data_IF_911656078071
#
_entry.id   IF_911656078071
#
_cell.length_a   1.000
_cell.length_b   1.000
_cell.length_c   1.000
_cell.angle_alpha   90.00
_cell.angle_beta   90.00
_cell.angle_gamma   90.00
#
_symmetry.space_group_name_H-M   'P 1'
#
loop_
_entity.id
_entity.type
_entity.pdbx_description
1 polymer ?
#
# COMPACT_ATOMS: atom_id res chain seq x y z
N UNK A 1 -9.95 -11.29 12.31
CA UNK A 1 -10.06 -11.27 13.58
C UNK A 1 -12.21 -11.04 12.91
N UNK A 2 -13.10 -11.71 13.63
CA UNK A 2 -14.52 -11.12 13.58
C UNK A 2 -15.23 -10.18 14.57
N UNK A 3 -14.74 -9.92 15.18
CA UNK A 3 -15.12 -9.08 16.37
C UNK A 3 -15.16 -8.01 15.90
N UNK A 4 -16.12 -6.86 16.80
CA UNK A 4 -16.54 -5.49 16.36
C UNK A 4 -15.45 -4.26 16.65
N UNK A 5 -15.72 -3.48 15.92
CA UNK A 5 -14.38 -2.70 15.54
C UNK A 5 -14.96 -1.63 16.80
N UNK A 6 -14.28 -2.17 17.94
CA UNK A 6 -14.76 -0.75 19.28
C UNK A 6 -14.65 0.76 19.20
N UNK A 7 -13.13 0.68 18.36
CA UNK A 7 -12.49 1.86 18.67
C UNK A 7 -12.06 2.55 17.01
N UNK A 8 -12.71 3.50 16.38
CA UNK A 8 -12.32 3.85 15.15
C UNK A 8 -11.25 4.69 14.80
N UNK A 9 -9.76 3.99 15.07
CA UNK A 9 -8.75 4.36 14.63
C UNK A 9 -7.45 3.67 15.05
N UNK A 10 -6.91 4.01 14.43
CA UNK A 10 -5.73 2.87 14.13
C UNK A 10 -4.29 3.23 14.53
N UNK A 11 -4.12 2.71 15.80
CA UNK A 11 -3.23 3.31 16.67
C UNK A 11 -1.92 2.59 16.71
N UNK A 12 -2.00 1.28 16.43
CA UNK A 12 -0.94 0.49 15.85
C UNK A 12 -1.29 -0.48 15.13
N UNK A 13 -0.81 0.06 13.60
CA UNK A 13 -1.13 -0.21 12.17
C UNK A 13 -0.37 -1.82 12.53
N UNK A 14 -0.44 -2.52 11.74
CA UNK A 14 0.55 -4.03 11.40
C UNK A 14 0.97 -3.83 10.01
N UNK A 15 0.56 -3.17 8.92
CA UNK A 15 0.55 -2.19 8.30
C UNK A 15 1.03 -0.82 7.99
N UNK A 16 2.14 -0.26 7.44
CA UNK A 16 2.14 1.28 7.39
C UNK A 16 2.47 1.51 5.89
N UNK A 17 1.96 2.52 4.91
CA UNK A 17 1.89 2.80 3.65
C UNK A 17 2.14 4.38 3.41
N UNK A 18 3.66 4.70 3.57
CA UNK A 18 4.10 6.23 3.42
C UNK A 18 4.13 7.10 2.21
N UNK A 19 3.77 7.40 1.54
CA UNK A 19 4.18 8.24 0.33
C UNK A 19 4.99 10.05 0.05
N UNK A 20 5.02 10.33 0.99
CA UNK A 20 5.76 11.50 1.48
C UNK A 20 6.64 11.15 2.38
N UNK A 21 7.88 12.53 2.49
CA UNK A 21 8.37 12.92 3.36
C UNK A 21 7.73 13.38 4.91
N UNK A 22 6.77 14.15 4.59
CA UNK A 22 5.56 14.44 5.86
C UNK A 22 4.87 13.30 6.22
N UNK A 23 4.76 12.54 6.10
CA UNK A 23 3.94 10.91 6.21
C UNK A 23 5.03 10.55 7.02
N UNK A 24 6.06 10.02 6.20
CA UNK A 24 7.23 9.60 7.49
C UNK A 24 7.64 10.32 8.41
N UNK A 25 8.06 10.89 8.47
CA UNK A 25 8.39 11.80 10.05
C UNK A 25 7.07 11.95 11.08
N UNK A 26 6.34 12.14 10.39
CA UNK A 26 5.02 12.03 11.15
C UNK A 26 4.55 10.55 11.64
N UNK A 27 4.78 9.31 10.97
CA UNK A 27 4.24 8.44 11.44
C UNK A 27 5.06 7.32 11.56
N UNK A 28 6.67 7.19 11.48
CA UNK A 28 7.31 6.49 11.25
C UNK A 28 8.23 6.34 12.89
N UNK A 29 8.60 7.68 13.77
CA UNK A 29 9.53 7.33 14.74
C UNK A 29 8.08 6.80 15.90
N UNK A 30 7.14 6.47 15.94
CA UNK A 30 5.99 6.31 16.75
C UNK A 30 5.68 4.50 16.24
N UNK A 31 5.71 3.89 15.27
CA UNK A 31 5.63 2.68 14.73
C UNK A 31 5.93 1.89 15.80
N UNK A 32 5.40 0.75 15.64
CA UNK A 32 5.51 -0.51 16.52
C UNK A 32 6.50 -1.38 15.54
N UNK A 33 7.39 -2.10 15.97
CA UNK A 33 8.30 -2.50 16.34
C UNK A 33 7.93 -4.25 14.98
N UNK A 34 6.65 -4.50 15.25
CA UNK A 34 6.24 -5.65 13.94
C UNK A 34 5.37 -4.82 12.28
N UNK A 35 5.09 -3.75 13.09
CA UNK A 35 4.98 -2.69 11.77
C UNK A 35 5.80 -3.09 10.56
N UNK A 36 5.04 -3.57 9.54
CA UNK A 36 5.66 -3.23 8.15
C UNK A 36 5.38 -1.89 7.38
N UNK A 37 7.34 -1.89 7.19
CA UNK A 37 6.89 0.16 6.40
C UNK A 37 6.66 -0.72 4.86
N UNK A 38 6.16 0.19 4.22
CA UNK A 38 6.15 0.58 2.70
C UNK A 38 6.18 2.30 2.59
N UNK A 39 7.56 2.63 1.53
CA UNK A 39 7.62 3.73 1.48
C UNK A 39 7.79 3.95 0.14
N UNK A 40 7.08 4.89 -0.96
CA UNK A 40 7.41 5.19 -1.97
C UNK A 40 8.37 5.83 -2.52
N UNK A 41 9.27 5.46 -3.33
CA UNK A 41 10.32 5.11 -4.59
C UNK A 41 11.10 7.03 -4.25
N UNK A 42 12.35 6.90 -4.03
CA UNK A 42 12.78 8.25 -4.03
C UNK A 42 12.39 9.26 -3.06
N UNK A 43 11.16 8.81 -1.90
CA UNK A 43 10.55 9.61 -1.07
C UNK A 43 11.70 10.12 0.35
N UNK A 44 12.04 9.24 0.47
CA UNK A 44 13.67 8.96 1.64
C UNK A 44 14.38 8.99 1.23
N UNK A 45 15.46 9.64 1.81
CA UNK A 45 16.76 9.19 1.79
C UNK A 45 17.58 9.26 3.23
N UNK A 46 18.28 8.50 3.64
CA UNK A 46 18.09 6.96 3.50
C UNK A 46 16.99 6.53 3.55
N UNK A 47 16.66 5.24 3.04
CA UNK A 47 15.39 4.21 3.24
C UNK A 47 15.12 3.73 4.72
N UNK A 48 14.34 4.01 5.50
CA UNK A 48 14.58 3.44 7.02
C UNK A 48 14.55 1.90 7.05
N UNK A 49 15.43 1.66 7.99
CA UNK A 49 15.64 0.08 8.15
C UNK A 49 14.23 -0.55 8.21
N UNK A 50 14.60 -1.94 7.19
CA UNK A 50 13.36 -2.89 7.36
C UNK A 50 11.67 -1.89 6.83
N UNK A 51 12.47 -1.00 6.03
CA UNK A 51 11.05 -0.39 5.18
C UNK A 51 11.11 -1.25 3.72
N UNK A 52 10.08 -1.24 3.05
CA UNK A 52 9.98 -1.85 1.87
C UNK A 52 9.73 -0.65 0.75
N UNK A 53 10.71 -0.47 0.04
CA UNK A 53 10.22 0.61 -1.74
C UNK A 53 9.93 0.31 -2.41
N UNK A 54 8.90 0.98 -2.32
CA UNK A 54 7.78 0.42 -3.94
C UNK A 54 7.94 1.81 -5.05
N UNK A 55 7.65 1.25 -6.25
CA UNK A 55 7.46 2.44 -7.41
C UNK A 55 6.27 3.05 -7.00
N UNK A 56 5.36 3.16 -5.85
CA UNK A 56 3.94 2.93 -5.89
C UNK A 56 3.35 4.39 -6.91
N UNK A 57 4.09 5.30 -6.81
CA UNK A 57 3.17 6.37 -7.40
C UNK A 57 3.91 6.71 -9.19
N UNK A 58 4.99 6.01 -9.48
CA UNK A 58 5.22 5.73 -10.68
C UNK A 58 4.33 4.21 -11.54
N UNK A 59 3.57 3.41 -10.84
CA UNK A 59 2.78 2.11 -11.04
C UNK A 59 1.36 3.35 -11.50
N UNK A 60 1.26 3.71 -10.46
CA UNK A 60 0.15 4.59 -10.68
C UNK A 60 -0.14 5.45 -11.82
N UNK A 61 0.75 6.35 -11.89
CA UNK A 61 1.11 6.81 -13.19
C UNK A 61 1.15 6.00 -14.34
N UNK A 62 1.67 4.75 -14.64
CA UNK A 62 2.56 4.29 -15.61
C UNK A 62 0.77 3.81 -15.69
N UNK A 63 -0.20 3.04 -15.19
CA UNK A 63 -1.52 2.36 -15.76
C UNK A 63 -2.55 2.79 -15.77
N UNK A 64 -2.52 4.33 -14.79
CA UNK A 64 -4.05 5.32 -15.10
C UNK A 64 -3.43 6.60 -15.59
N UNK A 65 -2.45 6.68 -16.35
CA UNK A 65 -2.13 8.30 -16.51
C UNK A 65 -1.77 9.29 -15.44
N UNK A 66 -1.93 9.04 -13.97
CA UNK A 66 -2.54 9.83 -12.87
C UNK A 66 -1.98 9.72 -11.36
N UNK A 67 -1.13 10.49 -11.02
CA UNK A 67 -0.73 10.13 -9.80
C UNK A 67 -1.77 10.29 -8.68
N UNK A 68 -2.77 10.38 -8.80
CA UNK A 68 -3.68 9.90 -8.10
C UNK A 68 -4.82 8.88 -7.98
N UNK A 69 -3.95 8.19 -8.29
CA UNK A 69 -4.33 6.44 -8.20
C UNK A 69 -3.53 6.03 -7.20
N UNK A 70 -2.35 6.46 -6.85
CA UNK A 70 -1.23 6.34 -5.60
C UNK A 70 -2.19 5.26 -4.31
N UNK A 71 -3.39 5.68 -4.10
CA UNK A 71 -4.41 5.50 -2.76
C UNK A 71 -4.48 3.80 -2.91
N UNK A 72 -5.21 3.87 -4.62
CA UNK A 72 -5.72 2.33 -5.07
C UNK A 72 -4.08 1.53 -4.84
N UNK A 73 -3.47 2.35 -5.86
CA UNK A 73 -1.96 1.33 -6.14
C UNK A 73 -1.40 0.58 -4.73
N UNK A 74 -1.73 1.19 -3.70
CA UNK A 74 -0.91 1.41 -2.38
C UNK A 74 -1.86 0.03 -1.47
N UNK A 75 -3.38 0.03 -2.16
CA UNK A 75 -3.82 -1.11 -1.71
C UNK A 75 -3.44 -2.79 -2.50
N UNK A 76 -2.49 -2.62 -3.59
CA UNK A 76 -2.15 -3.79 -3.70
C UNK A 76 -0.81 -3.90 -2.59
N UNK A 77 -0.13 -3.12 -2.28
CA UNK A 77 0.91 -3.15 -1.42
C UNK A 77 0.38 -3.79 0.18
N UNK A 78 -0.70 -3.75 0.63
CA UNK A 78 -1.08 -3.62 1.73
C UNK A 78 -1.87 -5.29 1.53
N UNK A 79 -2.12 -5.70 0.22
CA UNK A 79 -3.00 -7.39 0.56
C UNK A 79 -1.63 -8.08 0.02
N UNK A 80 -0.46 -7.37 -0.30
CA UNK A 80 0.62 -8.35 -0.37
C UNK A 80 1.09 -8.83 0.85
N UNK A 81 0.96 -7.67 1.94
CA UNK A 81 1.86 -7.79 2.94
C UNK A 81 1.09 -8.62 4.21
N UNK A 82 -0.11 -8.50 3.96
CA UNK A 82 -1.49 -8.73 5.09
C UNK A 82 -2.20 -10.16 4.93
N UNK A 83 -2.55 -11.37 5.09
CA UNK A 83 -3.99 -12.03 4.94
C UNK A 83 -4.78 -11.96 5.53
N UNK A 84 -4.84 -10.71 6.38
CA UNK A 84 -6.32 -9.93 6.70
C UNK A 84 -7.58 -9.63 5.70
N UNK A 85 -6.60 -9.00 4.47
CA UNK A 85 -7.14 -8.19 3.51
C UNK A 85 -6.61 -9.14 1.64
N UNK A 86 -7.77 -9.95 2.02
CA UNK A 86 -7.44 -10.47 0.75
C UNK A 86 -7.72 -9.51 -0.86
N UNK A 87 -6.60 -9.67 -1.77
CA UNK A 87 -6.86 -9.37 -2.84
C UNK A 87 -7.93 -9.50 -3.39
N UNK A 88 -8.69 -10.64 -3.81
CA UNK A 88 -9.68 -10.56 -4.43
C UNK A 88 -10.80 -9.50 -3.80
N UNK A 89 -10.81 -9.47 -2.31
CA UNK A 89 -11.73 -8.28 -1.64
C UNK A 89 -11.80 -7.00 -1.93
N UNK A 90 -10.07 -6.78 -1.66
CA UNK A 90 -9.57 -5.68 -2.58
C UNK A 90 -10.36 -4.97 -3.38
N UNK A 91 -9.93 -5.67 -5.21
CA UNK A 91 -10.36 -5.97 -6.26
C UNK A 91 -11.97 -5.56 -6.48
N UNK A 92 -12.80 -6.62 -5.68
CA UNK A 92 -14.17 -6.24 -5.71
C UNK A 92 -14.63 -4.87 -4.93
N UNK A 93 -13.97 -4.84 -3.82
CA UNK A 93 -14.15 -3.02 -3.31
C UNK A 93 -13.68 -2.32 -4.08
N UNK A 94 -12.18 -1.80 -4.95
CA UNK A 94 -12.18 -0.84 -6.21
C UNK A 94 -13.07 -0.67 -7.14
N UNK A 95 -13.76 -2.72 -7.98
CA UNK A 95 -14.75 -2.11 -9.03
C UNK A 95 -16.17 -1.31 -8.56
N UNK A 96 -16.46 -1.10 -7.10
CA UNK A 96 -17.77 -1.01 -6.50
C UNK A 96 -17.50 1.15 -6.78
N UNK A 97 -16.47 1.16 -6.33
CA UNK A 97 -16.00 2.41 -5.40
C UNK A 97 -15.52 3.40 -6.68
N UNK A 98 -14.80 2.82 -7.67
CA UNK A 98 -14.07 3.35 -8.59
C UNK A 98 -15.12 3.54 -9.78
N UNK A 99 -14.62 4.84 -10.66
CA UNK A 99 -15.88 4.91 -11.73
C UNK A 99 -15.58 3.99 -13.04
N UNK A 100 -17.29 3.90 -13.43
CA UNK A 100 -16.80 2.44 -14.10
C UNK A 100 -15.55 2.61 -15.88
N UNK A 101 -15.17 3.89 -15.71
CA UNK A 101 -13.88 4.17 -16.80
C UNK A 101 -12.77 4.18 -16.57
N UNK A 102 -12.51 4.00 -15.05
CA UNK A 102 -11.34 3.68 -14.52
C UNK A 102 -11.05 2.64 -13.83
N UNK A 103 -11.71 1.64 -13.76
CA UNK A 103 -11.84 0.87 -13.08
C UNK A 103 -10.62 -0.01 -13.52
N UNK A 104 -10.75 -0.95 -14.61
CA UNK A 104 -9.47 -1.62 -15.37
C UNK A 104 -8.27 -0.98 -15.29
N UNK A 105 -7.60 0.38 -15.09
CA UNK A 105 -6.83 0.79 -15.29
C UNK A 105 -6.57 0.87 -13.67
N UNK A 106 -7.05 1.15 -12.62
CA UNK A 106 -7.30 1.32 -11.68
C UNK A 106 -6.72 -0.25 -10.91
N UNK A 107 -7.27 -1.04 -11.05
CA UNK A 107 -7.11 -2.60 -10.82
C UNK A 107 -5.67 -3.11 -11.15
N UNK A 108 -5.17 -2.92 -12.59
CA UNK A 108 -3.75 -2.90 -12.92
C UNK A 108 -3.13 -2.19 -12.29
N UNK A 109 -3.00 -1.22 -11.85
CA UNK A 109 -1.97 -0.77 -10.74
C UNK A 109 -2.04 -1.55 -9.45
N UNK A 110 -3.31 -1.54 -8.72
CA UNK A 110 -2.94 -2.32 -7.83
C UNK A 110 -2.59 -3.37 -7.85
N UNK A 111 -2.87 -4.13 -8.65
CA UNK A 111 -2.00 -5.64 -9.41
C UNK A 111 -0.89 -5.23 -9.37
N UNK A 112 -0.12 -4.61 -9.99
CA UNK A 112 1.25 -4.05 -11.06
C UNK A 112 2.00 -3.91 -8.97
N UNK A 113 1.33 -3.47 -7.75
CA UNK A 113 1.95 -3.02 -7.04
C UNK A 113 1.80 -3.99 -5.39
N UNK A 114 0.93 -4.89 -6.05
CA UNK A 114 1.17 -6.20 -4.89
C UNK A 114 2.15 -7.27 -5.83
N UNK A 115 1.85 -7.23 -7.09
CA UNK A 115 3.15 -8.01 -7.66
C UNK A 115 4.86 -7.56 -7.35
N UNK A 116 4.99 -6.27 -7.39
CA UNK A 116 5.79 -5.72 -6.91
C UNK A 116 6.33 -5.88 -5.30
N UNK A 117 5.30 -5.58 -4.51
CA UNK A 117 5.56 -6.32 -3.47
C UNK A 117 6.07 -7.30 -3.11
N UNK A 118 5.12 -8.49 -3.57
CA UNK A 118 5.55 -9.90 -3.42
C UNK A 118 6.54 -10.46 -4.09
N UNK A 119 7.23 -9.84 -4.85
CA UNK A 119 8.64 -10.29 -5.48
C UNK A 119 9.33 -9.65 -4.44
N UNK A 120 9.21 -8.28 -3.85
CA UNK A 120 10.39 -8.22 -2.73
C UNK A 120 10.51 -9.23 -1.33
N UNK A 121 9.10 -9.21 -1.43
CA UNK A 121 9.37 -10.11 -0.17
C UNK A 121 9.56 -11.70 -0.04
N UNK A 122 9.11 -12.18 -1.28
CA UNK A 122 9.37 -13.76 -1.55
C UNK A 122 11.26 -14.05 -2.06
N UNK A 123 11.83 -13.21 -2.80
CA UNK A 123 13.10 -13.01 -2.78
C UNK A 123 14.24 -12.70 -1.63
N UNK A 124 13.47 -12.62 -0.70
CA UNK A 124 13.76 -12.82 0.38
C UNK A 124 13.96 -14.24 1.11
N UNK A 125 14.45 -14.84 0.47
CA UNK A 125 14.30 -16.39 1.19
C UNK A 125 15.76 -16.61 0.61
#
# INVERSE_FOLDING_TARGET
GAEPITYAGADRPDVLVMLSRGAIAANLPSRQTWTQVVVDEGSVDPVPEGALEVPIVRLAREHTGKPIASGVTSLGCVAALNDAVPLESVMAAVRRRVPGRAVESNEAALMAAYEYTSNLIGGTT
#
